data_IF_400890257539
#
_entry.id   IF_400890257539
#
_cell.length_a   1.000
_cell.length_b   1.000
_cell.length_c   1.000
_cell.angle_alpha   90.00
_cell.angle_beta   90.00
_cell.angle_gamma   90.00
#
_symmetry.space_group_name_H-M   'P 1'
#
loop_
_entity.id
_entity.type
_entity.pdbx_description
1 polymer ?
#
# COMPACT_ATOMS: atom_id res chain seq x y z
N UNK A 1 -14.20 -14.11 -2.76
CA UNK A 1 -13.52 -12.97 -2.51
C UNK A 1 -13.49 -11.53 -3.02
N UNK A 2 -13.69 -10.42 -2.91
CA UNK A 2 -13.88 -9.23 -3.29
C UNK A 2 -12.47 -9.15 -3.51
N UNK A 3 -12.22 -8.56 -4.92
CA UNK A 3 -11.58 -7.71 -5.93
C UNK A 3 -11.24 -6.78 -5.43
N UNK A 4 -10.07 -6.24 -4.90
CA UNK A 4 -9.44 -5.40 -4.27
C UNK A 4 -9.40 -3.71 -5.44
N UNK A 5 -9.37 -4.58 -6.40
CA UNK A 5 -9.66 -3.37 -7.98
C UNK A 5 -9.69 -2.31 -7.43
N UNK A 6 -8.94 -0.98 -7.58
CA UNK A 6 -9.04 -0.03 -7.68
C UNK A 6 -9.75 0.82 -6.19
N UNK A 7 -9.08 0.14 -5.04
CA UNK A 7 -9.47 0.52 -3.88
C UNK A 7 -8.01 1.51 -4.07
N UNK A 8 -8.44 2.41 -2.79
CA UNK A 8 -7.00 3.64 -2.45
C UNK A 8 -7.04 3.79 -0.87
N UNK A 9 -6.08 3.69 -0.09
CA UNK A 9 -5.88 3.78 1.26
C UNK A 9 -4.78 4.57 1.25
N UNK A 10 -5.70 6.08 2.04
CA UNK A 10 -4.70 7.67 1.97
C UNK A 10 -3.93 7.24 3.67
N UNK A 11 -2.59 7.48 3.36
CA UNK A 11 -1.78 7.17 4.26
C UNK A 11 -2.13 8.58 5.04
N UNK A 12 -2.44 9.50 4.72
CA UNK A 12 -3.04 10.85 5.56
C UNK A 12 -3.55 10.15 6.28
N UNK A 13 -4.06 10.45 7.84
CA UNK A 13 -4.53 10.32 8.57
C UNK A 13 -5.95 11.40 8.67
N UNK A 14 -5.70 12.91 7.74
CA UNK A 14 -7.03 13.76 7.55
C UNK A 14 -7.21 14.04 6.14
N UNK A 15 -6.85 12.46 5.58
CA UNK A 15 -7.36 12.31 4.02
C UNK A 15 -7.46 14.09 2.68
N UNK A 16 -6.52 14.71 3.39
CA UNK A 16 -6.09 15.99 2.39
C UNK A 16 -6.12 15.61 1.05
N UNK A 17 -5.90 14.20 0.06
CA UNK A 17 -5.85 14.11 -0.55
C UNK A 17 -4.29 14.72 -1.81
N UNK A 18 -3.16 14.90 -0.67
CA UNK A 18 -2.25 15.22 -1.32
C UNK A 18 -0.74 14.29 -0.42
N UNK A 19 -1.39 13.39 -0.44
CA UNK A 19 -0.26 12.94 0.89
C UNK A 19 -0.17 11.48 -0.16
N UNK A 20 0.79 10.56 -0.14
CA UNK A 20 1.11 8.96 -0.39
C UNK A 20 0.32 8.43 -0.07
N UNK A 21 -0.35 7.30 -1.31
CA UNK A 21 -1.06 6.35 -1.11
C UNK A 21 -0.83 4.94 -1.32
N UNK A 22 -1.76 3.91 -0.46
CA UNK A 22 -1.48 2.69 -1.43
C UNK A 22 -3.11 2.76 -2.08
N UNK A 23 -2.76 2.08 -3.63
CA UNK A 23 -3.41 1.96 -4.63
C UNK A 23 -3.01 0.69 -5.01
N UNK A 24 -4.42 -0.47 -5.14
CA UNK A 24 -4.25 -1.88 -5.10
C UNK A 24 -4.94 -1.71 -6.49
N UNK A 25 -4.19 -2.49 -7.51
CA UNK A 25 -4.98 -2.67 -8.74
C UNK A 25 -4.51 -4.09 -9.61
N UNK A 26 -5.34 -3.99 -10.52
CA UNK A 26 -5.59 -5.49 -10.52
C UNK A 26 -4.18 -6.94 -10.44
N UNK A 27 -2.76 -6.79 -10.91
CA UNK A 27 -1.54 -7.58 -10.39
C UNK A 27 -0.62 -6.62 -9.65
N UNK A 28 -0.96 -5.76 -8.80
CA UNK A 28 -0.01 -4.79 -8.27
C UNK A 28 -0.58 -3.82 -7.49
N UNK A 29 0.30 -3.76 -6.34
CA UNK A 29 0.04 -2.14 -5.26
C UNK A 29 1.29 -1.68 -5.27
N UNK A 30 0.61 -0.32 -5.33
CA UNK A 30 1.34 0.95 -5.37
C UNK A 30 1.30 2.05 -4.28
N UNK A 31 2.81 1.72 -3.86
CA UNK A 31 2.46 2.86 -2.48
C UNK A 31 3.80 4.21 -2.75
N UNK A 32 2.97 5.65 -2.55
CA UNK A 32 3.46 6.51 -2.81
C UNK A 32 2.96 7.31 -3.32
N UNK A 33 3.62 8.33 -4.29
CA UNK A 33 3.54 9.41 -4.97
C UNK A 33 4.11 9.61 -6.47
N UNK A 34 3.41 10.27 -7.20
CA UNK A 34 3.87 10.38 -8.79
C UNK A 34 5.34 11.04 -8.38
N UNK A 35 6.45 9.82 -9.13
CA UNK A 35 7.95 10.30 -8.95
C UNK A 35 8.95 9.52 -7.79
N UNK A 36 8.09 9.18 -6.80
CA UNK A 36 8.17 8.29 -5.86
C UNK A 36 7.77 7.10 -4.99
N UNK A 37 7.23 6.31 -6.15
CA UNK A 37 6.68 4.85 -5.93
C UNK A 37 7.48 3.91 -5.44
N UNK A 38 6.60 3.02 -5.07
CA UNK A 38 7.03 1.47 -4.40
C UNK A 38 6.16 0.97 -5.03
N UNK A 39 6.14 -0.20 -5.96
CA UNK A 39 5.37 -1.16 -6.81
C UNK A 39 5.74 -2.46 -6.61
N UNK A 40 4.54 -3.01 -5.77
CA UNK A 40 5.30 -4.40 -5.26
C UNK A 40 3.97 -5.46 -6.19
N UNK A 41 4.18 -6.91 -6.64
CA UNK A 41 3.17 -7.65 -7.02
C UNK A 41 2.52 -8.20 -5.72
N UNK A 42 1.37 -8.67 -6.38
CA UNK A 42 0.49 -9.49 -4.73
C UNK A 42 1.01 -9.98 -3.97
N UNK A 43 1.78 -11.07 -4.60
CA UNK A 43 3.21 -11.94 -3.49
C UNK A 43 3.78 -11.11 -2.65
N UNK A 44 4.85 -10.22 -3.20
CA UNK A 44 5.36 -9.38 -2.65
C UNK A 44 4.42 -8.17 -1.33
N UNK A 45 3.48 -7.71 -2.06
CA UNK A 45 2.45 -6.92 -0.69
C UNK A 45 1.69 -8.14 0.43
N UNK A 46 1.47 -9.11 0.34
CA UNK A 46 1.09 -10.36 0.81
C UNK A 46 2.22 -10.49 2.12
N UNK A 47 3.66 -10.71 1.65
CA UNK A 47 4.85 -10.91 2.71
C UNK A 47 5.08 -9.30 3.31
N UNK A 48 4.32 -8.17 2.87
CA UNK A 48 5.33 -7.14 3.41
C UNK A 48 4.00 -6.96 4.66
N UNK A 49 2.53 -7.09 4.39
CA UNK A 49 1.22 -7.34 5.33
C UNK A 49 1.57 -8.70 6.39
N UNK A 50 2.23 -9.57 6.09
CA UNK A 50 2.53 -10.73 7.03
C UNK A 50 3.78 -9.94 7.80
N UNK A 51 4.66 -9.39 7.40
CA UNK A 51 5.95 -9.05 8.34
C UNK A 51 5.43 -7.35 9.11
N UNK A 52 4.37 -6.72 8.88
CA UNK A 52 3.53 -5.78 9.50
C UNK A 52 3.15 -6.42 10.66
N UNK A 53 2.14 -7.38 10.23
CA UNK A 53 1.09 -8.27 11.12
C UNK A 53 2.38 -9.03 12.32
N UNK A 54 3.41 -9.34 12.01
CA UNK A 54 4.00 -10.21 13.03
C UNK A 54 4.97 -9.46 13.52
N UNK A 55 4.71 -8.18 13.43
CA UNK A 55 5.48 -7.30 14.36
C UNK A 55 7.44 -6.83 14.11
N UNK A 56 7.66 -7.33 13.36
CA UNK A 56 8.54 -7.42 12.14
C UNK A 56 9.24 -6.12 11.53
N UNK A 57 8.75 -4.99 11.73
CA UNK A 57 8.57 -3.71 11.03
C UNK A 57 8.39 -2.96 12.14
N UNK A 58 9.41 -1.58 12.77
CA UNK A 58 9.11 -1.13 13.69
C UNK A 58 9.22 0.16 13.21
N UNK A 59 8.28 1.74 13.42
CA UNK A 59 8.72 2.72 13.20
C UNK A 59 10.08 3.42 13.63
N UNK A 60 10.41 4.01 12.69
CA UNK A 60 11.97 4.97 13.08
C UNK A 60 11.58 5.84 13.71
#
# INVERSE_FOLDING_TARGET
MKTLDNQKVLLCPLGCGACPEVEFAEDQVRIGETGNLAVLTNDEWNVLVDLIQAGKLSKV
#
